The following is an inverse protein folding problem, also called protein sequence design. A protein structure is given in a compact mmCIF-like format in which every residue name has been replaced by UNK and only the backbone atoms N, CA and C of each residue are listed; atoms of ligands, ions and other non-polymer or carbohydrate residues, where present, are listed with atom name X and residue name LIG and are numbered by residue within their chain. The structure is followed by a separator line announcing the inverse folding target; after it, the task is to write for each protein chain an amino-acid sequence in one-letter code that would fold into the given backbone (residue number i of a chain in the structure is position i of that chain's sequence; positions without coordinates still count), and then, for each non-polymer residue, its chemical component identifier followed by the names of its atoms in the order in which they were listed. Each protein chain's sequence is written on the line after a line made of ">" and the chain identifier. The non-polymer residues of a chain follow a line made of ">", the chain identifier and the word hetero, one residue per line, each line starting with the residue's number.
data_IF_631245615583
#
_entry.id   IF_631245615583
#
_cell.length_a   1.000
_cell.length_b   1.000
_cell.length_c   1.000
_cell.angle_alpha   90.00
_cell.angle_beta   90.00
_cell.angle_gamma   90.00
#
_symmetry.space_group_name_H-M   'P 1'
#
loop_
_entity.id
_entity.type
_entity.pdbx_description
1 polymer ?
#
# COMPACT_ATOMS: atom_id res chain seq x y z
N UNK A 1 81.88 -55.45 33.46
CA UNK A 1 81.62 -54.31 33.62
C UNK A 1 80.25 -54.41 33.99
N UNK A 2 79.62 -54.05 34.94
CA UNK A 2 79.50 -52.89 35.31
C UNK A 2 77.85 -52.23 35.08
N UNK A 3 77.10 -52.26 35.36
CA UNK A 3 76.58 -51.87 36.55
C UNK A 3 74.98 -52.25 36.56
N UNK A 4 74.68 -52.57 37.92
CA UNK A 4 73.11 -52.27 38.48
C UNK A 4 72.54 -50.64 37.92
N UNK A 5 70.96 -50.65 37.83
CA UNK A 5 70.23 -49.84 39.04
C UNK A 5 68.62 -50.51 38.73
N UNK A 6 68.51 -50.48 40.60
CA UNK A 6 66.61 -50.86 41.04
C UNK A 6 65.71 -49.56 40.01
N UNK A 7 64.28 -49.89 39.63
CA UNK A 7 63.22 -49.03 40.31
C UNK A 7 61.75 -49.88 39.78
N UNK A 8 61.37 -50.32 40.89
CA UNK A 8 59.67 -49.92 40.73
C UNK A 8 59.02 -49.53 42.20
N UNK A 9 58.60 -48.80 42.95
CA UNK A 9 57.51 -48.96 43.58
C UNK A 9 56.69 -47.29 43.81
N UNK A 10 55.87 -46.90 42.53
CA UNK A 10 54.70 -46.41 42.74
C UNK A 10 54.93 -45.12 43.87
N UNK A 11 54.28 -43.84 43.57
CA UNK A 11 53.37 -42.92 43.83
C UNK A 11 51.85 -43.06 43.61
N UNK A 12 51.53 -42.84 44.37
CA UNK A 12 49.50 -42.49 44.14
C UNK A 12 49.10 -41.07 43.50
N UNK A 13 48.36 -40.97 42.46
CA UNK A 13 47.36 -40.42 42.30
C UNK A 13 46.68 -39.20 43.15
N UNK A 14 46.67 -37.94 42.44
CA UNK A 14 45.23 -37.49 42.08
C UNK A 14 45.48 -36.46 40.71
N UNK A 15 44.77 -36.94 39.69
CA UNK A 15 44.58 -36.20 38.90
C UNK A 15 43.28 -35.65 39.58
N UNK A 16 42.77 -33.82 39.81
CA UNK A 16 41.67 -33.88 39.44
C UNK A 16 40.83 -34.22 38.46
N UNK A 17 39.86 -34.58 38.55
CA UNK A 17 38.76 -34.84 37.50
C UNK A 17 38.47 -33.78 37.33
N UNK A 18 38.61 -32.40 36.14
CA UNK A 18 37.93 -31.65 36.06
C UNK A 18 36.26 -31.72 35.39
N UNK A 19 35.45 -32.44 36.17
CA UNK A 19 34.16 -32.47 35.64
C UNK A 19 33.71 -31.13 35.06
N UNK A 20 34.24 -30.66 33.66
CA UNK A 20 33.44 -30.40 33.03
C UNK A 20 32.62 -30.83 32.10
N UNK A 21 31.39 -29.79 32.98
CA UNK A 21 29.49 -30.06 32.55
C UNK A 21 29.94 -29.52 31.15
N UNK A 22 30.04 -29.91 30.21
CA UNK A 22 29.91 -30.47 28.54
C UNK A 22 28.17 -29.62 28.79
N UNK A 23 27.51 -27.94 28.76
CA UNK A 23 26.56 -27.47 28.19
C UNK A 23 26.87 -27.11 26.69
N UNK A 24 25.88 -27.98 26.27
CA UNK A 24 25.78 -27.77 24.47
C UNK A 24 24.52 -27.32 24.26
N UNK A 25 24.45 -26.07 23.61
CA UNK A 25 23.08 -25.53 23.20
C UNK A 25 22.51 -25.68 21.48
N UNK A 26 21.95 -26.11 21.27
CA UNK A 26 21.31 -26.70 19.92
C UNK A 26 19.96 -25.76 19.27
N UNK A 27 20.37 -24.45 18.40
CA UNK A 27 19.34 -23.85 18.22
C UNK A 27 18.47 -24.23 17.08
N UNK A 28 17.37 -24.52 16.83
CA UNK A 28 16.42 -24.48 15.59
C UNK A 28 16.00 -23.50 15.35
N UNK A 29 15.84 -22.77 14.43
CA UNK A 29 15.41 -21.39 13.68
C UNK A 29 14.39 -22.00 12.86
N UNK A 30 13.20 -21.15 12.20
CA UNK A 30 12.67 -21.54 11.25
C UNK A 30 11.89 -20.01 10.95
N UNK A 31 11.59 -19.52 9.69
CA UNK A 31 11.01 -18.07 9.15
C UNK A 31 9.75 -18.58 8.54
N UNK A 32 8.44 -18.00 9.06
CA UNK A 32 7.21 -17.96 8.67
C UNK A 32 7.36 -16.60 7.91
N UNK A 33 6.78 -17.12 5.94
CA UNK A 33 6.96 -16.70 5.16
C UNK A 33 5.89 -15.54 5.30
N UNK A 34 5.73 -13.96 5.09
CA UNK A 34 4.48 -13.07 4.44
C UNK A 34 3.36 -14.42 4.42
N UNK A 35 2.14 -14.09 4.68
CA UNK A 35 1.27 -15.03 4.18
C UNK A 35 0.25 -14.28 2.73
N UNK A 36 1.14 -13.04 2.69
CA UNK A 36 0.36 -12.12 1.22
C UNK A 36 1.37 -11.21 1.20
N UNK A 37 1.36 -10.52 0.02
CA UNK A 37 2.25 -9.55 -0.19
C UNK A 37 2.00 -8.52 -1.41
N UNK A 38 1.74 -7.21 -1.03
CA UNK A 38 1.54 -6.40 -2.51
C UNK A 38 2.77 -5.49 -3.08
N UNK A 39 2.53 -5.25 -4.51
CA UNK A 39 4.12 -4.58 -4.22
C UNK A 39 2.97 -3.36 -5.47
N UNK A 40 3.24 -2.16 -5.33
CA UNK A 40 3.39 -0.73 -6.53
C UNK A 40 4.09 -1.29 -8.00
N UNK A 41 3.06 -1.40 -8.96
CA UNK A 41 4.01 -1.54 -10.29
C UNK A 41 3.68 0.21 -10.67
N UNK A 42 5.51 0.55 -10.72
CA UNK A 42 5.26 2.05 -11.18
C UNK A 42 4.79 1.76 -13.03
N UNK A 43 4.64 2.62 -13.41
CA UNK A 43 4.13 2.74 -15.40
C UNK A 43 4.24 4.19 -15.64
N UNK A 44 4.55 4.50 -16.71
CA UNK A 44 4.34 5.63 -17.53
C UNK A 44 3.10 6.19 -17.39
N UNK A 45 1.82 5.82 -17.18
CA UNK A 45 0.78 6.07 -17.32
C UNK A 45 0.69 6.43 -15.36
N UNK A 46 1.63 6.38 -14.62
CA UNK A 46 1.28 6.92 -13.00
C UNK A 46 1.56 8.33 -13.07
N UNK A 47 1.59 8.81 -14.18
CA UNK A 47 1.60 10.57 -13.85
C UNK A 47 1.43 10.88 -15.74
N UNK A 48 1.17 11.82 -15.85
CA UNK A 48 0.58 12.68 -17.19
C UNK A 48 0.09 14.13 -16.90
N UNK A 49 -0.02 15.05 -17.77
CA UNK A 49 -0.44 16.38 -17.83
C UNK A 49 -1.09 16.76 -18.53
N UNK A 50 -2.07 17.75 -17.24
CA UNK A 50 -3.39 18.30 -17.31
C UNK A 50 -3.22 19.30 -18.30
N UNK A 51 -3.70 19.22 -19.26
CA UNK A 51 -4.20 20.26 -20.21
C UNK A 51 -4.93 21.55 -19.90
N UNK A 52 -4.57 23.06 -19.83
CA UNK A 52 -4.55 24.10 -18.68
C UNK A 52 -6.05 24.46 -19.46
N UNK A 53 -6.45 24.46 -20.33
CA UNK A 53 -7.69 24.98 -21.17
C UNK A 53 -9.20 24.27 -20.61
N UNK A 54 -9.02 22.87 -20.51
CA UNK A 54 -9.83 22.25 -20.00
C UNK A 54 -9.88 21.11 -19.17
N UNK A 55 -8.85 20.89 -17.90
CA UNK A 55 -8.45 20.24 -17.33
C UNK A 55 -8.35 18.59 -17.50
N UNK A 56 -8.04 17.91 -18.50
CA UNK A 56 -8.01 16.67 -19.45
C UNK A 56 -6.58 16.55 -19.25
N UNK A 57 -6.60 15.16 -19.06
CA UNK A 57 -5.32 14.25 -18.75
C UNK A 57 -5.23 13.17 -20.04
N UNK A 58 -4.19 12.66 -20.31
CA UNK A 58 -3.83 11.57 -20.85
C UNK A 58 -4.23 10.18 -20.38
N UNK A 59 -4.63 9.98 -19.53
CA UNK A 59 -4.78 8.30 -18.83
C UNK A 59 -4.28 7.78 -17.74
N UNK A 60 -4.70 8.52 -16.60
CA UNK A 60 -3.54 8.08 -14.97
C UNK A 60 -3.86 6.92 -15.01
N UNK A 61 -3.19 6.03 -14.30
CA UNK A 61 -3.38 4.56 -13.61
C UNK A 61 -2.27 4.12 -12.60
N UNK A 62 -3.17 3.67 -11.35
CA UNK A 62 -2.55 3.00 -10.63
C UNK A 62 -2.23 1.20 -10.35
N UNK A 63 -1.30 0.75 -10.63
CA UNK A 63 -1.10 -0.29 -10.80
C UNK A 63 -0.45 -1.48 -9.50
N UNK A 64 -1.00 -2.53 -9.14
CA UNK A 64 -0.50 -3.32 -8.16
C UNK A 64 -0.32 -4.90 -8.29
N UNK A 65 0.59 -5.69 -7.99
CA UNK A 65 0.58 -6.57 -7.37
C UNK A 65 0.38 -7.37 -6.60
N UNK A 66 -0.17 -8.56 -6.45
CA UNK A 66 -0.78 -9.33 -5.26
C UNK A 66 -0.04 -10.38 -5.97
N UNK A 67 0.42 -11.21 -4.69
CA UNK A 67 0.79 -12.46 -4.44
C UNK A 67 0.47 -13.12 -2.76
N UNK A 68 -0.54 -14.11 -2.96
CA UNK A 68 -0.43 -14.60 -1.84
C UNK A 68 -0.46 -16.18 -2.02
N UNK A 69 0.27 -16.92 -0.33
CA UNK A 69 0.90 -18.19 -0.38
C UNK A 69 -0.10 -19.36 0.11
N UNK A 70 -1.19 -19.16 -0.54
CA UNK A 70 -2.13 -20.30 -0.10
C UNK A 70 -3.63 -19.62 -0.06
N UNK A 71 -4.60 -19.97 0.36
CA UNK A 71 -5.91 -19.67 0.12
C UNK A 71 -6.56 -18.30 0.42
N UNK A 72 -6.78 -17.30 -0.27
CA UNK A 72 -6.87 -16.09 -0.55
C UNK A 72 -8.17 -15.66 -0.06
N UNK A 73 -9.17 -16.17 0.66
CA UNK A 73 -10.48 -16.03 0.86
C UNK A 73 -10.09 -16.30 2.51
N UNK A 74 -9.32 -16.13 2.91
CA UNK A 74 -8.50 -15.42 4.33
C UNK A 74 -8.37 -14.08 4.55
N UNK A 75 -8.39 -13.38 3.15
CA UNK A 75 -7.82 -11.65 3.25
C UNK A 75 -8.87 -11.19 2.67
N UNK A 76 -8.47 -9.91 3.10
CA UNK A 76 -9.44 -8.66 1.57
C UNK A 76 -8.13 -7.84 1.62
N UNK A 77 -8.56 -7.45 0.22
CA UNK A 77 -7.60 -6.44 -0.33
C UNK A 77 -8.67 -4.95 -0.80
N UNK A 78 -8.10 -4.15 0.49
CA UNK A 78 -8.76 -3.08 0.01
C UNK A 78 -7.81 -1.69 -0.39
N UNK A 79 -8.13 -1.38 -1.36
CA UNK A 79 -7.35 -0.18 -2.15
C UNK A 79 -8.35 1.15 -2.05
N UNK A 80 -7.49 1.62 -0.57
CA UNK A 80 -8.05 3.11 -0.16
C UNK A 80 -7.42 4.50 -0.74
N UNK A 81 -7.42 6.08 -0.77
CA UNK A 81 -7.09 6.64 -1.43
C UNK A 81 -7.01 7.99 -0.37
N UNK A 82 -6.16 8.73 -0.76
CA UNK A 82 -5.77 10.00 0.49
C UNK A 82 -5.12 11.23 -0.31
N UNK A 83 -5.68 12.35 -0.07
CA UNK A 83 -5.40 13.82 -0.78
C UNK A 83 -4.92 14.21 0.84
N UNK A 84 -3.70 15.30 0.47
CA UNK A 84 -4.12 16.41 1.26
C UNK A 84 -4.59 17.63 1.06
N UNK A 85 -5.06 18.51 2.35
CA UNK A 85 -5.63 20.06 2.40
C UNK A 85 -4.53 20.45 3.32
N UNK A 86 -4.86 21.95 3.35
CA UNK A 86 -4.46 22.58 4.79
C UNK A 86 -4.76 21.99 5.68
N UNK A 87 -5.83 21.26 6.06
CA UNK A 87 -5.81 20.78 7.47
C UNK A 87 -5.86 19.31 7.22
N UNK A 88 -4.94 18.95 6.73
CA UNK A 88 -4.86 17.43 6.71
C UNK A 88 -5.11 16.37 5.81
N UNK A 89 -5.15 15.16 6.23
CA UNK A 89 -5.41 14.36 4.95
C UNK A 89 -6.96 13.79 5.02
N UNK A 90 -7.32 14.00 3.80
CA UNK A 90 -8.84 13.64 3.39
C UNK A 90 -8.91 12.24 2.59
N UNK A 91 -9.85 11.74 2.85
CA UNK A 91 -10.07 10.15 1.75
C UNK A 91 -10.35 11.14 0.43
N UNK A 92 -9.48 10.76 -0.58
CA UNK A 92 -9.77 10.67 -1.99
C UNK A 92 -10.74 10.75 -2.63
N UNK A 93 -11.31 9.24 -2.72
CA UNK A 93 -12.51 8.97 -3.17
C UNK A 93 -13.77 9.52 -2.32
N UNK A 94 -15.16 9.84 -3.63
CA UNK A 94 -15.99 10.17 -3.58
C UNK A 94 -17.21 9.65 -4.34
N UNK A 95 -18.52 9.62 -3.99
CA UNK A 95 -19.78 9.02 -4.64
C UNK A 95 -20.31 10.04 -5.11
N UNK A 96 -20.86 9.76 -6.63
CA UNK A 96 -21.68 10.72 -6.92
C UNK A 96 -22.38 9.97 -7.92
N UNK A 97 -23.63 10.33 -7.86
CA UNK A 97 -24.26 9.78 -8.67
C UNK A 97 -24.70 8.30 -8.89
N UNK A 98 -24.22 7.49 -8.12
CA UNK A 98 -23.56 5.92 -8.22
C UNK A 98 -22.26 5.26 -8.88
N UNK A 99 -21.77 7.11 -9.09
CA UNK A 99 -20.42 6.91 -9.60
C UNK A 99 -19.40 7.12 -8.96
N UNK A 100 -17.67 6.10 -8.59
CA UNK A 100 -17.08 6.62 -7.74
C UNK A 100 -16.20 7.58 -8.51
N UNK A 101 -15.01 8.68 -7.75
CA UNK A 101 -14.31 9.53 -8.37
C UNK A 101 -13.20 9.52 -7.06
N UNK A 102 -12.08 10.26 -7.97
CA UNK A 102 -11.48 9.89 -7.15
C UNK A 102 -10.76 11.58 -7.34
N UNK A 103 -10.70 12.35 -6.33
CA UNK A 103 -9.74 13.83 -6.25
C UNK A 103 -8.34 13.68 -6.40
N UNK A 104 -7.52 14.63 -6.98
CA UNK A 104 -6.50 15.26 -6.85
C UNK A 104 -6.18 16.58 -6.09
N UNK A 105 -5.42 16.87 -5.30
CA UNK A 105 -5.00 17.99 -4.68
C UNK A 105 -3.81 18.29 -5.45
N UNK A 106 -4.01 19.78 -5.35
CA UNK A 106 -2.17 19.91 -5.63
C UNK A 106 -1.39 20.28 -3.94
N UNK A 107 -0.81 19.99 -4.72
CA UNK A 107 0.78 19.49 -3.23
C UNK A 107 1.42 21.16 -2.85
N UNK A 108 1.58 21.97 -4.24
CA UNK A 108 2.67 22.66 -4.28
C UNK A 108 1.31 23.98 -3.91
N UNK A 109 -0.09 24.10 -3.20
CA UNK A 109 -0.80 24.93 -2.89
C UNK A 109 -1.99 24.20 -2.48
N UNK A 110 -2.03 23.60 -1.50
CA UNK A 110 -2.87 22.82 -0.56
C UNK A 110 -4.32 23.58 -0.44
N UNK A 111 -5.45 22.94 -1.25
CA UNK A 111 -6.99 23.07 -1.26
C UNK A 111 -7.17 23.06 0.06
N UNK A 112 -8.83 23.95 0.80
CA UNK A 112 -9.19 23.77 1.70
C UNK A 112 -9.69 22.45 1.93
N UNK A 113 -9.80 22.35 3.37
CA UNK A 113 -10.61 21.25 3.32
C UNK A 113 -12.63 21.29 3.19
N UNK A 114 -12.86 22.58 3.03
CA UNK A 114 -14.03 23.05 2.41
C UNK A 114 -14.14 23.01 1.20
N UNK A 115 -13.64 22.71 0.46
CA UNK A 115 -13.25 22.43 -1.19
C UNK A 115 -13.52 20.94 -1.40
N UNK A 116 -12.84 20.14 -0.64
CA UNK A 116 -13.53 18.55 -0.91
C UNK A 116 -14.91 18.58 0.07
N UNK A 117 -15.35 19.17 1.33
CA UNK A 117 -16.98 19.01 1.65
C UNK A 117 -17.62 19.59 0.37
N UNK A 118 -17.32 20.50 -0.31
CA UNK A 118 -18.30 21.08 -1.79
C UNK A 118 -18.47 20.02 -2.54
N UNK A 119 -17.07 19.20 -2.73
CA UNK A 119 -16.95 18.27 -3.90
C UNK A 119 -18.00 16.83 -3.38
N UNK A 120 -17.75 16.39 -2.25
CA UNK A 120 -18.70 15.13 -1.51
C UNK A 120 -20.03 15.42 -1.34
N UNK A 121 -20.24 16.64 -1.25
CA UNK A 121 -21.62 17.03 -0.79
C UNK A 121 -22.97 17.21 -2.23
N UNK A 122 -21.91 16.96 -3.53
CA UNK A 122 -22.61 16.95 -4.90
C UNK A 122 -22.33 18.25 -5.22
N UNK A 123 -22.28 19.26 -4.76
CA UNK A 123 -22.56 20.75 -5.57
C UNK A 123 -21.58 21.93 -5.49
N UNK A 124 -19.63 20.90 -6.02
CA UNK A 124 -19.05 21.81 -6.44
C UNK A 124 -18.78 23.03 -7.21
N UNK A 125 -18.40 24.20 -6.51
CA UNK A 125 -18.78 25.63 -6.99
C UNK A 125 -17.27 25.92 -7.10
N UNK A 126 -16.12 25.29 -8.24
CA UNK A 126 -15.20 25.96 -8.80
C UNK A 126 -14.74 25.81 -7.29
N UNK A 127 -13.69 24.74 -6.96
CA UNK A 127 -13.38 24.18 -5.68
C UNK A 127 -11.57 24.73 -6.34
N UNK A 128 -10.67 25.66 -5.29
CA UNK A 128 -9.45 25.83 -6.16
C UNK A 128 -8.67 24.38 -5.77
N UNK A 129 -7.44 24.04 -6.81
CA UNK A 129 -6.85 23.52 -6.15
C UNK A 129 -6.95 21.59 -5.99
N UNK A 130 -8.35 21.55 -6.32
CA UNK A 130 -8.64 19.90 -6.35
C UNK A 130 -9.87 19.96 -7.45
N UNK A 131 -8.93 18.65 -8.35
CA UNK A 131 -9.67 18.28 -9.39
C UNK A 131 -10.41 17.13 -9.00
N UNK A 132 -11.53 16.26 -9.52
CA UNK A 132 -12.00 15.18 -9.47
C UNK A 132 -11.96 14.39 -10.75
N UNK A 133 -12.21 13.23 -10.90
CA UNK A 133 -12.09 12.46 -12.33
C UNK A 133 -13.04 10.91 -12.29
N UNK A 134 -13.56 10.95 -12.77
CA UNK A 134 -14.22 9.19 -12.59
C UNK A 134 -13.21 8.47 -12.54
N UNK A 135 -13.17 7.72 -11.56
CA UNK A 135 -12.44 6.20 -11.45
C UNK A 135 -13.42 5.41 -12.39
N UNK A 136 -12.89 4.93 -13.42
CA UNK A 136 -12.82 3.42 -14.36
C UNK A 136 -12.34 2.38 -14.03
N UNK A 137 -13.13 1.09 -14.17
CA UNK A 137 -12.55 -0.15 -13.56
C UNK A 137 -12.42 -0.95 -14.87
N UNK A 138 -11.02 -1.12 -15.45
CA UNK A 138 -10.36 -2.02 -16.06
C UNK A 138 -9.85 -3.11 -15.75
N UNK A 139 -10.04 -3.10 -14.44
CA UNK A 139 -9.21 -4.19 -14.12
C UNK A 139 -9.49 -6.06 -14.03
N UNK A 140 -9.02 -6.74 -13.79
CA UNK A 140 -9.43 -8.63 -13.91
C UNK A 140 -10.03 -9.01 -13.16
N UNK A 141 -10.10 -8.31 -12.10
CA UNK A 141 -10.66 -8.38 -10.56
C UNK A 141 -11.90 -8.09 -10.54
N UNK A 142 -13.12 -8.33 -9.66
CA UNK A 142 -14.07 -8.07 -8.83
C UNK A 142 -13.73 -6.61 -7.97
N UNK A 143 -14.28 -5.61 -8.52
CA UNK A 143 -13.97 -4.73 -7.25
C UNK A 143 -15.43 -3.76 -6.71
N UNK A 144 -15.63 -3.84 -5.51
CA UNK A 144 -16.75 -3.44 -4.53
C UNK A 144 -16.08 -2.24 -3.72
N UNK A 145 -17.32 -1.26 -3.95
CA UNK A 145 -17.05 -0.05 -3.85
C UNK A 145 -18.00 -0.24 -2.66
N UNK A 146 -17.34 0.59 -1.66
CA UNK A 146 -17.44 -0.20 0.51
C UNK A 146 -16.86 0.53 1.02
N UNK A 147 -18.01 0.46 2.15
CA UNK A 147 -16.57 1.94 3.71
C UNK A 147 -16.16 0.45 3.86
N UNK A 148 -14.39 1.26 4.68
CA UNK A 148 -13.95 0.27 5.52
C UNK A 148 -13.55 1.28 6.62
N UNK A 149 -13.64 1.16 7.87
CA UNK A 149 -13.46 2.03 8.88
C UNK A 149 -13.61 3.52 9.15
N UNK A 150 -14.99 3.77 8.33
CA UNK A 150 -15.90 4.55 8.25
C UNK A 150 -15.20 6.05 6.67
N UNK A 151 -14.41 5.06 6.47
CA UNK A 151 -14.40 5.64 4.97
C UNK A 151 -14.23 4.73 3.41
N UNK A 152 -14.60 5.46 2.40
CA UNK A 152 -14.73 5.15 1.27
C UNK A 152 -13.68 4.45 0.33
N UNK A 153 -13.84 3.31 -0.09
CA UNK A 153 -12.80 2.83 -0.74
C UNK A 153 -13.17 1.45 -1.52
N UNK A 154 -12.08 0.68 -2.43
CA UNK A 154 -12.71 -0.27 -3.44
C UNK A 154 -12.02 -2.01 -2.67
N UNK A 155 -13.02 -2.43 -2.30
CA UNK A 155 -12.25 -4.03 -1.60
C UNK A 155 -12.22 -4.99 -3.56
N UNK A 156 -11.31 -5.66 -3.56
CA UNK A 156 -10.88 -6.51 -4.34
C UNK A 156 -10.63 -8.17 -4.30
N UNK A 157 -11.87 -8.71 -5.12
CA UNK A 157 -12.02 -9.92 -4.94
C UNK A 157 -10.87 -10.84 -6.11
N UNK A 158 -10.03 -11.09 -5.20
CA UNK A 158 -9.35 -12.54 -6.16
C UNK A 158 -9.62 -13.40 -6.44
N UNK A 159 -10.45 -13.69 -5.84
CA UNK A 159 -10.98 -14.61 -6.78
C UNK A 159 -10.54 -16.56 -6.81
N UNK A 160 -9.81 -16.67 -5.89
CA UNK A 160 -9.06 -18.08 -5.55
C UNK A 160 -7.21 -17.78 -6.26
N UNK A 161 -7.46 -16.58 -6.90
CA UNK A 161 -6.09 -16.59 -7.52
C UNK A 161 -5.01 -15.98 -6.68
N UNK A 162 -4.04 -17.39 -6.60
CA UNK A 162 -2.64 -16.80 -5.90
C UNK A 162 -1.74 -15.35 -5.97
N UNK A 163 -2.07 -15.63 -7.31
CA UNK A 163 -1.16 -14.15 -8.44
C UNK A 163 -2.32 -12.94 -9.09
N UNK A 164 -2.48 -12.11 -8.75
CA UNK A 164 -3.14 -11.09 -9.41
C UNK A 164 -2.88 -9.64 -9.52
N UNK A 165 -2.81 -8.91 -10.95
CA UNK A 165 -2.73 -7.76 -11.18
C UNK A 165 -4.24 -6.64 -10.90
N UNK A 166 -3.68 -5.85 -10.33
CA UNK A 166 -4.84 -4.79 -9.93
C UNK A 166 -4.75 -3.54 -10.62
N UNK A 167 -5.55 -3.14 -11.03
CA UNK A 167 -5.22 -1.61 -11.91
C UNK A 167 -6.58 -0.91 -11.83
N UNK A 168 -6.31 0.38 -11.17
CA UNK A 168 -7.28 1.44 -11.71
C UNK A 168 -7.02 2.75 -12.41
N UNK A 169 -7.76 2.63 -12.99
CA UNK A 169 -7.55 4.13 -13.86
C UNK A 169 -8.45 4.98 -13.65
N UNK A 170 -8.45 6.17 -14.23
CA UNK A 170 -8.97 7.68 -13.66
C UNK A 170 -9.01 8.09 -15.15
N UNK A 171 -10.72 8.79 -15.44
CA UNK A 171 -10.79 8.46 -16.92
C UNK A 171 -10.55 10.37 -17.05
N UNK A 172 -10.19 10.70 -18.66
CA UNK A 172 -10.02 11.90 -18.64
C UNK A 172 -10.36 12.97 -18.64
N UNK A 173 -11.69 13.32 -18.74
CA UNK A 173 -12.72 14.32 -18.42
C UNK A 173 -12.77 14.31 -16.83
N UNK A 174 -12.61 15.74 -16.14
CA UNK A 174 -12.95 15.91 -14.61
C UNK A 174 -14.48 16.27 -14.63
N UNK A 175 -14.75 15.67 -13.38
CA UNK A 175 -16.00 16.55 -13.14
C UNK A 175 -16.06 18.16 -13.30
N UNK A 176 -17.52 18.47 -14.14
CA UNK A 176 -17.62 19.88 -14.20
C UNK A 176 -17.88 20.22 -12.87
N UNK A 177 -17.10 21.60 -12.78
CA UNK A 177 -17.26 22.38 -11.75
C UNK A 177 -15.89 22.26 -10.52
N UNK A 178 -14.81 20.82 -10.93
CA UNK A 178 -14.00 21.12 -10.29
C UNK A 178 -12.31 21.54 -10.86
N UNK A 179 -12.33 21.34 -12.11
CA UNK A 179 -11.35 22.53 -12.45
C UNK A 179 -11.74 23.94 -12.71
N UNK A 180 -11.38 25.12 -12.69
CA UNK A 180 -11.02 26.35 -13.25
C UNK A 180 -9.68 26.89 -14.08
N UNK A 181 -9.21 27.05 -15.38
CA UNK A 181 -7.79 27.79 -15.39
C UNK A 181 -7.81 28.98 -14.52
N UNK A 182 -9.33 29.91 -13.79
CA UNK A 182 -8.85 31.39 -13.47
C UNK A 182 -8.77 30.92 -12.10
N UNK A 183 -8.64 29.66 -11.48
CA UNK A 183 -8.58 29.41 -10.22
C UNK A 183 -7.40 28.62 -9.73
N UNK A 184 -7.32 27.02 -10.61
CA UNK A 184 -6.30 26.29 -9.94
C UNK A 184 -5.40 26.80 -10.44
N UNK A 185 -4.61 26.35 -9.56
CA UNK A 185 -2.60 26.97 -9.54
C UNK A 185 -2.09 26.09 -10.59
N UNK A 186 -0.88 26.18 -11.10
CA UNK A 186 -0.27 25.46 -11.72
C UNK A 186 0.61 24.50 -10.72
N UNK A 187 0.58 23.27 -11.00
CA UNK A 187 1.76 22.67 -9.66
C UNK A 187 1.25 21.06 -10.01
N UNK A 188 2.43 20.33 -9.28
CA UNK A 188 1.70 18.98 -9.16
C UNK A 188 0.16 18.84 -8.00
N UNK A 189 -0.78 17.62 -8.96
CA UNK A 189 -1.98 17.30 -8.25
C UNK A 189 -1.68 15.89 -8.23
N UNK A 190 -2.38 15.66 -6.89
CA UNK A 190 -1.64 13.68 -6.77
C UNK A 190 -2.89 13.67 -5.65
N UNK A 191 -3.15 12.06 -5.67
CA UNK A 191 -3.73 11.40 -4.89
C UNK A 191 -3.35 9.84 -4.08
N UNK A 192 -2.52 9.64 -3.24
CA UNK A 192 -1.96 8.72 -2.80
C UNK A 192 -2.74 7.26 -2.87
N UNK A 193 -2.75 6.23 -3.28
CA UNK A 193 -3.41 5.14 -3.45
C UNK A 193 -2.66 4.05 -2.60
N UNK A 194 -3.46 3.46 -1.60
CA UNK A 194 -3.02 2.22 -1.07
C UNK A 194 -3.27 1.34 -0.75
N UNK A 195 -2.98 -0.12 -1.50
CA UNK A 195 -3.49 -1.13 -1.48
C UNK A 195 -3.15 -2.01 0.34
N UNK A 196 -4.22 -2.11 0.79
CA UNK A 196 -4.19 -2.74 1.94
C UNK A 196 -4.16 -4.39 2.30
N UNK A 197 -3.94 -4.68 2.68
CA UNK A 197 -3.87 -6.66 2.92
C UNK A 197 -4.56 -6.85 4.27
N UNK A 198 -5.70 -6.70 4.67
CA UNK A 198 -6.07 -7.36 5.77
C UNK A 198 -6.71 -9.13 6.02
N UNK A 199 -6.24 -9.55 7.10
CA UNK A 199 -6.62 -10.87 7.04
C UNK A 199 -7.94 -10.89 7.74
N UNK A 200 -9.04 -11.57 7.31
CA UNK A 200 -10.09 -11.74 7.87
C UNK A 200 -9.88 -12.66 9.38
N UNK A 201 -10.61 -12.12 10.26
CA UNK A 201 -11.14 -12.98 11.52
C UNK A 201 -11.09 -14.29 11.67
#
# INVERSE_FOLDING_TARGET
>A
MKHNFVIFLILLLTAPACSGAAVLDSRLVTIVPSAAVVKSVPGIKNNSVIDPQNGFHSGLEAVFDIKTNGDDSAYDFVLSSAIETSHGVKNGYFLKDGKLYLMLSNKDRLPLSSAVFDIVSGSPENNPNIIAYPVVNLSGGEFKIQNYNGELCCRIFSGGQQEMTVAQYIGSTPLTRTYSIEQDSAGMYEAVLTLNIYRKP
#
